data_IF_664948429145
#
_entry.id   IF_664948429145
#
_cell.length_a   1.000
_cell.length_b   1.000
_cell.length_c   1.000
_cell.angle_alpha   90.00
_cell.angle_beta   90.00
_cell.angle_gamma   90.00
#
_symmetry.space_group_name_H-M   'P 1'
#
loop_
_entity.id
_entity.type
_entity.pdbx_description
1 polymer ?
#
# COMPACT_ATOMS: atom_id res chain seq x y z
N UNK A 1 11.92 32.31 13.41
CA UNK A 1 12.78 31.65 13.50
C UNK A 1 12.98 30.45 11.88
N UNK A 2 12.48 31.40 11.05
CA UNK A 2 12.08 30.87 9.69
C UNK A 2 12.92 29.57 8.73
N UNK A 3 12.96 28.65 9.34
CA UNK A 3 13.08 27.73 8.23
C UNK A 3 12.27 27.28 7.51
N UNK A 4 11.43 27.36 6.44
CA UNK A 4 10.48 26.96 5.84
C UNK A 4 11.22 25.97 4.42
N UNK A 5 10.82 24.76 4.70
CA UNK A 5 10.96 23.84 3.29
C UNK A 5 10.09 24.03 2.71
N UNK A 6 10.02 24.75 1.45
CA UNK A 6 9.39 24.58 0.29
C UNK A 6 9.56 23.27 -0.50
N UNK A 7 8.56 22.27 -0.58
CA UNK A 7 8.55 21.07 -1.41
C UNK A 7 7.40 20.85 -2.44
N UNK A 8 8.34 19.89 -3.10
CA UNK A 8 7.12 19.37 -4.59
C UNK A 8 7.81 18.06 -4.48
N UNK A 9 7.12 16.58 -3.86
CA UNK A 9 6.84 15.35 -4.02
C UNK A 9 7.63 15.21 -5.57
N UNK A 10 8.48 14.59 -5.44
CA UNK A 10 8.75 13.59 -6.59
C UNK A 10 7.46 12.68 -7.32
N UNK A 11 7.46 12.23 -8.64
CA UNK A 11 6.27 11.47 -9.42
C UNK A 11 5.69 10.61 -8.89
N UNK A 12 4.64 10.44 -8.97
CA UNK A 12 3.88 8.74 -8.24
C UNK A 12 4.59 7.61 -8.20
N UNK A 13 5.55 7.55 -9.52
CA UNK A 13 5.99 5.91 -9.66
C UNK A 13 7.69 6.26 -8.77
N UNK A 14 7.58 7.11 -8.07
CA UNK A 14 8.65 7.22 -7.05
C UNK A 14 8.66 6.63 -5.61
N UNK A 15 6.93 6.22 -5.22
CA UNK A 15 6.40 5.99 -4.02
C UNK A 15 6.53 4.25 -4.01
N UNK A 16 7.36 4.43 -2.52
CA UNK A 16 7.35 3.17 -2.03
C UNK A 16 6.54 2.62 -0.42
N UNK A 17 6.66 1.10 -0.35
CA UNK A 17 6.36 1.14 0.95
C UNK A 17 7.71 0.63 1.33
N UNK A 18 7.96 1.21 2.61
CA UNK A 18 9.15 0.90 3.13
C UNK A 18 8.97 -0.06 4.53
N UNK A 19 9.29 -1.67 4.02
CA UNK A 19 9.43 -2.62 5.22
C UNK A 19 9.92 -2.09 6.76
N UNK A 20 11.06 -1.92 6.54
CA UNK A 20 12.05 -2.07 7.57
C UNK A 20 11.44 -0.55 8.40
N UNK A 21 10.76 0.36 8.31
CA UNK A 21 9.97 1.68 8.75
C UNK A 21 8.33 1.33 9.18
N UNK A 22 7.93 0.42 8.65
CA UNK A 22 6.42 0.33 8.58
C UNK A 22 5.76 1.61 7.72
N UNK A 23 6.02 2.06 6.69
CA UNK A 23 5.89 3.66 6.45
C UNK A 23 5.65 3.42 4.90
N UNK A 24 4.67 4.43 4.11
CA UNK A 24 5.10 4.45 2.84
C UNK A 24 6.14 5.98 2.61
N UNK A 25 7.30 5.54 1.78
CA UNK A 25 8.39 6.88 1.74
C UNK A 25 8.35 7.29 0.18
N UNK A 26 8.48 8.57 -0.19
CA UNK A 26 8.63 9.21 -1.37
C UNK A 26 9.99 10.26 -1.21
N UNK A 27 10.21 10.30 -2.45
CA UNK A 27 11.78 11.50 -3.04
C UNK A 27 11.08 12.42 -2.70
N UNK A 28 11.71 13.80 -2.65
CA UNK A 28 11.44 14.87 -2.23
C UNK A 28 12.41 16.19 -2.68
N UNK A 29 12.67 16.69 -3.56
CA UNK A 29 13.53 17.84 -3.98
C UNK A 29 13.46 19.13 -3.24
N UNK A 30 14.38 19.17 -2.06
CA UNK A 30 14.74 20.36 -1.05
C UNK A 30 15.14 21.85 -1.96
N UNK A 31 14.47 22.49 -1.42
CA UNK A 31 15.05 23.61 -1.71
C UNK A 31 15.79 24.56 0.22
N UNK A 32 17.01 24.91 0.04
CA UNK A 32 17.61 25.75 1.29
C UNK A 32 16.90 26.79 0.76
N UNK A 33 15.88 27.50 1.84
CA UNK A 33 15.42 28.90 2.14
C UNK A 33 16.57 29.76 2.70
N UNK A 34 16.84 30.87 2.54
CA UNK A 34 16.27 31.84 1.19
C UNK A 34 17.12 32.06 0.15
N UNK A 35 18.06 31.50 0.31
CA UNK A 35 19.08 30.93 -1.08
C UNK A 35 18.51 30.07 -2.24
N UNK A 36 17.42 30.05 -2.21
CA UNK A 36 16.43 28.46 -3.24
C UNK A 36 17.96 27.53 -3.52
N UNK A 37 18.70 27.30 -2.67
CA UNK A 37 19.68 26.33 -3.30
C UNK A 37 19.11 25.19 -3.11
N UNK A 38 19.38 24.22 -4.08
CA UNK A 38 19.00 22.69 -4.64
C UNK A 38 19.31 21.75 -4.16
N UNK A 39 18.86 21.18 -2.64
CA UNK A 39 19.27 19.66 -2.60
C UNK A 39 19.34 18.19 -2.92
N UNK A 40 20.09 17.62 -2.87
CA UNK A 40 19.72 16.43 -3.11
C UNK A 40 18.33 15.36 -2.91
N UNK A 41 18.10 15.09 -3.68
CA UNK A 41 16.55 14.29 -3.66
C UNK A 41 16.74 13.42 -2.15
N UNK A 42 15.86 13.63 -1.25
CA UNK A 42 15.85 13.01 0.38
C UNK A 42 14.33 12.19 0.20
N UNK A 43 14.79 11.07 1.19
CA UNK A 43 13.72 9.92 1.06
C UNK A 43 13.03 10.47 2.30
N UNK A 44 11.47 10.48 2.35
CA UNK A 44 10.61 11.41 3.49
C UNK A 44 9.46 10.42 3.46
N UNK A 45 9.08 10.29 4.65
CA UNK A 45 8.00 9.86 4.74
C UNK A 45 6.87 10.92 3.72
N UNK A 46 5.92 9.55 3.15
CA UNK A 46 4.82 10.24 2.91
C UNK A 46 3.32 11.09 3.93
N UNK A 47 3.14 12.07 3.39
CA UNK A 47 2.47 12.60 4.64
C UNK A 47 1.04 11.72 4.32
N UNK A 48 -0.02 11.34 5.61
CA UNK A 48 -1.26 10.80 6.24
C UNK A 48 -2.59 11.34 4.85
N UNK A 49 -2.13 12.17 4.48
CA UNK A 49 -3.36 12.96 3.50
C UNK A 49 -2.62 12.98 1.93
N UNK A 50 -2.02 12.52 1.94
CA UNK A 50 -1.18 12.15 0.51
C UNK A 50 -1.81 10.99 -0.52
N UNK A 51 -2.80 11.21 -1.27
CA UNK A 51 -3.59 10.96 -2.09
C UNK A 51 -3.00 9.23 -2.78
N UNK A 52 -1.33 9.33 -2.58
CA UNK A 52 -0.63 7.89 -3.25
C UNK A 52 -0.59 6.83 -2.25
N UNK A 53 -1.20 7.27 -0.62
CA UNK A 53 -0.58 6.55 0.63
C UNK A 53 -1.40 5.05 0.19
N UNK A 54 -2.61 5.27 0.43
CA UNK A 54 -3.39 4.10 0.42
C UNK A 54 -3.34 3.39 -1.11
N UNK A 55 -3.13 3.87 -2.20
CA UNK A 55 -2.74 2.89 -3.32
C UNK A 55 -1.07 2.12 -3.40
N UNK A 56 -0.64 3.04 -3.11
CA UNK A 56 0.88 2.59 -2.52
C UNK A 56 0.80 1.12 -1.16
N UNK A 57 -0.08 1.69 -0.03
CA UNK A 57 -0.61 -0.01 0.66
C UNK A 57 -1.27 -0.73 -0.32
N UNK A 58 -2.34 -0.36 -0.24
CA UNK A 58 -2.36 -1.65 -1.58
C UNK A 58 -1.61 -2.11 -2.30
N UNK A 59 -0.91 -1.51 -3.40
CA UNK A 59 0.43 -2.60 -4.22
C UNK A 59 0.93 -3.35 -3.10
N UNK A 60 2.07 -2.60 -1.77
CA UNK A 60 2.43 -3.70 -0.95
C UNK A 60 2.36 -4.38 -0.64
N UNK A 61 0.90 -4.58 -0.13
CA UNK A 61 -0.12 -5.57 -0.08
C UNK A 61 -0.69 -6.77 -0.79
N UNK A 62 -0.79 -6.47 -2.26
CA UNK A 62 -0.64 -7.59 -3.01
C UNK A 62 0.63 -7.82 -3.98
N UNK A 63 1.87 -7.41 -3.62
CA UNK A 63 3.03 -8.31 -3.77
C UNK A 63 3.38 -8.60 -2.32
N UNK A 64 2.60 -8.66 -0.87
CA UNK A 64 3.08 -9.45 0.01
C UNK A 64 4.47 -8.79 0.69
N UNK A 65 4.46 -7.33 0.43
CA UNK A 65 5.59 -7.54 1.38
C UNK A 65 5.13 -6.65 2.79
N UNK A 66 3.91 -6.25 2.89
CA UNK A 66 3.10 -6.33 3.73
C UNK A 66 3.01 -7.43 5.27
N UNK A 67 2.70 -8.68 4.34
CA UNK A 67 2.66 -10.01 4.89
C UNK A 67 3.24 -10.98 4.04
N UNK A 68 4.31 -11.27 4.18
CA UNK A 68 5.32 -12.59 3.76
C UNK A 68 3.87 -13.95 3.05
N UNK A 69 3.20 -14.28 3.66
CA UNK A 69 2.01 -15.01 3.18
C UNK A 69 1.45 -14.83 1.95
N UNK A 70 1.19 -13.78 2.27
CA UNK A 70 0.43 -13.37 0.79
C UNK A 70 1.51 -13.44 -1.08
N UNK A 71 2.41 -13.53 -0.39
CA UNK A 71 3.52 -13.55 -1.57
C UNK A 71 3.50 -15.04 -2.54
N UNK A 72 2.99 -16.01 -1.77
CA UNK A 72 2.28 -17.40 -2.18
C UNK A 72 1.64 -17.12 -3.40
N UNK A 73 0.41 -16.15 -3.40
CA UNK A 73 -0.30 -15.84 -3.88
C UNK A 73 -0.41 -14.92 -4.67
N UNK A 74 0.57 -14.33 -5.33
CA UNK A 74 1.49 -13.11 -5.91
C UNK A 74 0.92 -13.35 -7.53
N UNK A 75 1.65 -14.45 -7.62
CA UNK A 75 1.04 -14.77 -9.56
C UNK A 75 0.10 -15.47 -10.04
N UNK A 76 -1.15 -15.56 -8.86
CA UNK A 76 -2.47 -15.90 -9.20
C UNK A 76 -3.60 -14.86 -9.65
N UNK A 77 -2.78 -13.26 -8.98
CA UNK A 77 -3.69 -12.40 -9.33
C UNK A 77 -4.03 -12.05 -10.84
N UNK A 78 -5.32 -11.26 -11.20
CA UNK A 78 -5.76 -11.28 -12.16
C UNK A 78 -5.07 -10.26 -12.71
N UNK A 79 -4.60 -9.35 -11.90
CA UNK A 79 -3.55 -8.39 -12.43
C UNK A 79 -2.19 -7.92 -11.79
N UNK A 80 -1.33 -6.95 -12.38
CA UNK A 80 -0.45 -6.98 -11.52
C UNK A 80 -0.26 -6.10 -10.49
N UNK A 81 0.53 -6.07 -9.40
CA UNK A 81 0.17 -5.21 -8.08
C UNK A 81 0.21 -3.93 -7.99
N UNK A 82 0.91 -3.24 -9.03
CA UNK A 82 1.04 -1.95 -9.53
C UNK A 82 0.27 -1.97 -10.07
N UNK A 83 -0.99 -2.06 -10.80
CA UNK A 83 -1.83 -1.53 -10.91
C UNK A 83 -3.02 -0.60 -10.03
N UNK A 84 -2.54 -1.37 -8.66
CA UNK A 84 -3.13 -0.47 -7.40
C UNK A 84 -2.73 0.92 -7.21
N UNK A 85 -1.72 1.00 -7.64
CA UNK A 85 -0.92 2.51 -7.65
C UNK A 85 -1.70 3.75 -8.42
N UNK A 86 -2.91 3.13 -9.13
CA UNK A 86 -4.03 4.03 -10.07
C UNK A 86 -4.89 4.24 -9.21
N UNK A 87 -4.76 3.52 -8.00
CA UNK A 87 -6.20 4.36 -6.81
C UNK A 87 -7.46 4.40 -7.43
N UNK A 88 -8.07 5.32 -7.15
CA UNK A 88 -9.69 5.62 -7.57
C UNK A 88 -9.74 5.07 -9.31
N UNK A 89 -8.39 5.32 -9.95
CA UNK A 89 -8.49 5.35 -10.95
C UNK A 89 -8.34 4.04 -12.06
N UNK A 90 -7.99 2.97 -11.19
CA UNK A 90 -7.41 1.64 -11.28
C UNK A 90 -8.86 1.20 -11.94
N UNK A 91 -8.68 0.09 -13.26
CA UNK A 91 -9.74 -0.45 -14.61
C UNK A 91 -10.08 -1.13 -13.96
N UNK A 92 -9.55 -2.05 -12.63
CA UNK A 92 -10.37 -3.50 -12.20
C UNK A 92 -11.17 -2.57 -10.67
N UNK A 93 -12.05 -3.03 -10.84
CA UNK A 93 -13.23 -2.20 -9.95
C UNK A 93 -12.64 -3.08 -8.50
N UNK A 94 -12.60 -4.31 -8.47
CA UNK A 94 -11.99 -5.01 -7.20
C UNK A 94 -10.60 -4.36 -6.76
N UNK A 95 -9.58 -3.41 -7.93
CA UNK A 95 -8.87 -3.30 -7.21
C UNK A 95 -8.95 -1.92 -6.54
N UNK A 96 -10.03 -0.71 -7.17
CA UNK A 96 -10.79 0.20 -6.28
C UNK A 96 -11.12 -0.07 -5.01
N UNK A 97 -12.22 -1.53 -4.82
CA UNK A 97 -12.50 -1.87 -3.95
C UNK A 97 -11.71 -1.91 -2.51
N UNK A 98 -10.57 -2.75 -3.21
CA UNK A 98 -9.41 -3.23 -2.05
C UNK A 98 -9.28 -1.64 -1.67
N UNK A 99 -8.71 -0.93 -2.25
CA UNK A 99 -8.09 0.50 -1.85
C UNK A 99 -8.87 1.54 -1.44
N UNK A 100 -10.35 1.03 -1.54
CA UNK A 100 -11.19 1.78 -0.71
C UNK A 100 -11.54 1.22 0.89
N UNK A 101 -11.39 -0.13 0.79
CA UNK A 101 -11.39 -1.05 2.22
C UNK A 101 -10.57 -0.48 2.68
N UNK A 102 -9.06 -0.12 2.43
CA UNK A 102 -7.68 -0.04 2.86
C UNK A 102 -8.18 1.88 3.73
N UNK A 103 -8.45 2.29 2.60
CA UNK A 103 -8.69 3.82 2.96
C UNK A 103 -10.02 3.88 4.31
N UNK A 104 -10.57 2.98 4.55
CA UNK A 104 -12.05 3.20 5.31
C UNK A 104 -11.65 2.75 6.50
N UNK A 105 -11.09 2.04 6.58
CA UNK A 105 -9.90 1.67 7.89
C UNK A 105 -9.02 2.12 8.20
N UNK A 106 -8.76 3.20 7.50
CA UNK A 106 -7.46 4.41 7.98
C UNK A 106 -6.06 3.75 8.06
N UNK A 107 -5.81 2.34 7.43
CA UNK A 107 -4.90 1.50 7.71
C UNK A 107 -3.89 1.34 6.24
N UNK A 108 -3.27 2.02 7.75
CA UNK A 108 -1.97 3.22 6.52
C UNK A 108 -0.55 2.56 6.64
N UNK A 109 -0.35 1.46 7.39
CA UNK A 109 0.66 0.57 7.15
C UNK A 109 0.05 -0.66 8.16
N UNK A 110 1.44 -1.83 8.34
CA UNK A 110 1.36 -2.94 8.72
C UNK A 110 0.75 -3.51 10.04
N UNK A 111 1.21 -2.42 11.09
CA UNK A 111 0.10 -2.48 12.50
C UNK A 111 -1.31 -2.21 12.33
N UNK A 112 -1.45 -1.10 11.36
CA UNK A 112 -2.94 -0.82 11.00
C UNK A 112 -3.65 -1.30 10.22
N UNK A 113 -3.00 -2.07 9.91
CA UNK A 113 -4.28 -3.51 9.06
C UNK A 113 -3.93 -5.06 10.38
N UNK A 114 -3.19 -5.21 10.98
CA UNK A 114 -3.14 -6.08 11.94
C UNK A 114 -4.15 -5.61 13.26
N UNK A 115 -4.25 -4.57 13.89
CA UNK A 115 -5.38 -3.88 14.39
C UNK A 115 -6.63 -4.11 13.83
N UNK A 116 -6.90 -3.78 12.67
CA UNK A 116 -8.09 -3.98 11.78
C UNK A 116 -8.82 -5.37 11.80
N UNK A 117 -7.95 -6.56 11.48
CA UNK A 117 -7.70 -8.08 11.75
C UNK A 117 -7.68 -7.77 13.01
N UNK A 118 -7.77 -7.14 14.38
CA UNK A 118 -8.03 -7.35 15.56
C UNK A 118 -9.82 -7.19 16.00
N UNK A 119 -10.26 -6.26 15.12
CA UNK A 119 -11.65 -5.67 15.31
C UNK A 119 -12.57 -6.94 14.10
N UNK A 120 -11.69 -7.37 12.99
CA UNK A 120 -12.48 -7.96 11.94
C UNK A 120 -11.96 -9.03 11.37
N UNK A 121 -11.91 -10.75 11.63
CA UNK A 121 -10.82 -11.50 11.07
C UNK A 121 -10.52 -11.64 9.62
N UNK A 122 -11.85 -11.10 9.13
CA UNK A 122 -12.43 -11.39 7.64
C UNK A 122 -11.81 -9.63 6.73
N UNK A 123 -11.87 -8.71 7.62
CA UNK A 123 -11.30 -7.68 6.68
C UNK A 123 -9.94 -7.98 5.53
N UNK A 124 -10.60 -7.17 4.32
CA UNK A 124 -9.76 -7.24 3.09
C UNK A 124 -9.54 -9.05 2.66
N UNK A 125 -10.24 -9.97 2.97
CA UNK A 125 -10.25 -11.23 2.77
C UNK A 125 -11.24 -11.40 1.26
N UNK A 126 -12.18 -10.64 1.34
CA UNK A 126 -13.29 -10.69 0.04
C UNK A 126 -12.67 -10.00 -1.26
N UNK A 127 -12.31 -8.91 -0.89
CA UNK A 127 -11.54 -7.90 -1.80
C UNK A 127 -10.43 -8.50 -2.44
N UNK A 128 -10.00 -9.39 -1.63
CA UNK A 128 -8.33 -10.37 -2.17
C UNK A 128 -8.38 -11.23 -3.07
N UNK A 129 -9.55 -12.14 -2.39
CA UNK A 129 -10.05 -13.19 -3.26
C UNK A 129 -10.62 -12.76 -4.75
N UNK A 130 -11.45 -11.65 -5.06
CA UNK A 130 -12.16 -10.75 -5.80
C UNK A 130 -10.71 -10.67 -7.04
N UNK A 131 -9.66 -10.26 -6.32
CA UNK A 131 -8.36 -10.10 -7.31
C UNK A 131 -7.46 -11.66 -7.72
N UNK A 132 -8.10 -12.68 -7.50
CA UNK A 132 -7.33 -14.29 -7.48
C UNK A 132 -8.43 -14.53 -9.14
N UNK A 133 -7.54 -15.61 -9.74
CA UNK A 133 -7.06 -15.84 -11.26
C UNK A 133 -8.12 -17.28 -10.79
N UNK A 134 -8.90 -17.95 -9.24
CA UNK A 134 -9.12 -18.78 -9.05
C UNK A 134 -10.75 -19.46 -9.51
N UNK A 135 -10.52 -20.48 -10.26
CA UNK A 135 -11.83 -21.07 -10.45
C UNK A 135 -12.01 -22.24 -9.91
N UNK A 136 -10.82 -22.39 -8.57
CA UNK A 136 -10.76 -23.66 -7.89
C UNK A 136 -10.79 -23.37 -6.24
N UNK A 137 -12.04 -23.84 -5.81
CA UNK A 137 -12.23 -23.69 -4.59
C UNK A 137 -11.22 -24.67 -3.61
N UNK A 138 -10.35 -25.19 -3.28
CA UNK A 138 -9.23 -25.82 -3.15
C UNK A 138 -7.99 -24.43 -2.80
N UNK A 139 -7.81 -23.14 -3.80
CA UNK A 139 -7.25 -22.27 -3.22
C UNK A 139 -7.43 -21.21 -2.28
N UNK A 140 -9.05 -20.92 -3.16
CA UNK A 140 -9.47 -20.28 -2.03
C UNK A 140 -9.81 -20.76 -0.34
N UNK A 141 -9.55 -21.78 -0.59
CA UNK A 141 -9.55 -22.70 1.21
C UNK A 141 -8.70 -22.50 1.62
N UNK A 142 -7.26 -22.61 0.82
CA UNK A 142 -5.68 -22.15 1.30
C UNK A 142 -5.61 -20.80 2.23
N UNK A 143 -6.57 -20.14 0.90
CA UNK A 143 -6.20 -18.50 1.30
C UNK A 143 -7.06 -18.27 2.60
N UNK A 144 -8.26 -18.68 2.67
CA UNK A 144 -9.09 -18.33 3.78
C UNK A 144 -8.21 -19.29 5.27
N UNK A 145 -7.62 -20.36 5.27
CA UNK A 145 -7.08 -21.19 6.23
C UNK A 145 -6.34 -20.49 7.06
N UNK A 146 -4.90 -19.28 6.03
CA UNK A 146 -4.02 -18.79 6.61
C UNK A 146 -4.42 -16.93 6.64
N UNK A 147 -5.92 -17.16 6.61
CA UNK A 147 -6.32 -15.61 7.14
C UNK A 147 -6.35 -15.31 8.31
N UNK A 148 -6.06 -14.43 9.21
CA UNK A 148 -5.28 -13.00 8.62
C UNK A 148 -3.75 -13.55 8.67
N UNK A 149 -2.97 -13.19 7.07
CA UNK A 149 -1.41 -13.23 6.93
C UNK A 149 -0.96 -12.65 7.55
N UNK A 150 -0.45 -12.58 9.24
CA UNK A 150 -0.21 -12.41 10.32
C UNK A 150 1.48 -13.53 10.38
N UNK A 151 2.73 -13.28 10.26
CA UNK A 151 3.79 -13.91 10.23
C UNK A 151 3.62 -14.24 12.10
N UNK A 152 3.65 -15.62 12.37
CA UNK A 152 3.87 -16.01 13.93
C UNK A 152 5.05 -15.10 14.76
#
# INVERSE_FOLDING_TARGET
NPLSLRSSCLEPANYRYDSGRDEVVGWQKLKYTPLDIPLPASEIRLPDTHPALYPVIACAFLQGRLFAKLSLFRDQLIVRPEAALAGCRAPLHAVRDLVKAIQGRRAKNRKAIQAAWEEDKTFLLAEYIKLQRFADYERIRKLSDIWPPVDA
#
